data_IF_225524022592
#
_entry.id   IF_225524022592
#
_cell.length_a   1.000
_cell.length_b   1.000
_cell.length_c   1.000
_cell.angle_alpha   90.00
_cell.angle_beta   90.00
_cell.angle_gamma   90.00
#
_symmetry.space_group_name_H-M   'P 1'
#
loop_
_entity.id
_entity.type
_entity.pdbx_description
1 polymer ?
#
# COMPACT_ATOMS: atom_id res chain seq x y z
N UNK A 1 0.28 38.29 8.45
CA UNK A 1 -0.45 37.02 7.67
C UNK A 1 0.72 35.91 7.52
N UNK A 2 0.48 35.12 9.22
CA UNK A 2 1.03 34.10 9.63
C UNK A 2 0.95 32.91 8.64
N UNK A 3 2.21 32.47 7.51
CA UNK A 3 2.21 31.49 6.59
C UNK A 3 2.04 30.58 7.60
N UNK A 4 1.21 29.66 8.32
CA UNK A 4 1.65 28.73 9.19
C UNK A 4 1.63 26.97 8.12
N UNK A 5 2.94 26.83 8.32
CA UNK A 5 3.68 25.94 7.88
C UNK A 5 2.45 24.62 8.66
N UNK A 6 2.20 23.79 8.14
CA UNK A 6 1.46 22.71 8.15
C UNK A 6 2.60 21.59 8.19
N UNK A 7 3.12 21.81 9.03
CA UNK A 7 3.99 21.01 9.75
C UNK A 7 2.94 19.50 9.79
N UNK A 8 3.22 18.88 8.93
CA UNK A 8 2.36 17.05 9.07
C UNK A 8 3.63 16.54 10.12
N UNK A 9 2.86 15.84 11.44
CA UNK A 9 3.62 15.81 12.27
C UNK A 9 4.49 14.55 12.09
N UNK A 10 5.37 14.32 12.24
CA UNK A 10 6.48 13.87 11.63
C UNK A 10 6.77 12.38 12.82
N UNK A 11 5.87 11.41 12.37
CA UNK A 11 5.70 10.11 12.72
C UNK A 11 7.41 9.61 12.79
N UNK A 12 7.69 9.48 14.16
CA UNK A 12 9.73 9.52 14.33
C UNK A 12 10.04 8.03 13.33
N UNK A 13 11.01 7.98 12.90
CA UNK A 13 11.52 6.94 12.14
C UNK A 13 10.61 6.85 10.70
N UNK A 14 9.83 7.55 9.61
CA UNK A 14 9.05 7.61 8.99
C UNK A 14 9.02 9.12 8.44
N UNK A 15 9.43 9.39 6.94
CA UNK A 15 9.15 10.04 6.01
C UNK A 15 7.93 10.30 4.97
N UNK A 16 7.44 11.23 4.78
CA UNK A 16 5.77 11.50 4.18
C UNK A 16 5.70 11.39 2.80
N UNK A 17 4.68 11.50 2.43
CA UNK A 17 5.02 11.29 0.97
C UNK A 17 3.15 12.23 0.52
N UNK A 18 3.46 13.07 -0.24
CA UNK A 18 2.19 13.93 -0.21
C UNK A 18 1.80 14.11 -1.69
N UNK A 19 0.85 13.23 -2.52
CA UNK A 19 1.01 13.86 -4.25
C UNK A 19 -0.18 14.29 -4.29
N UNK A 20 -0.50 15.38 -3.87
CA UNK A 20 -1.74 16.57 -4.22
C UNK A 20 -2.00 16.46 -5.78
N UNK A 21 -1.05 15.96 -6.98
CA UNK A 21 -1.78 15.79 -8.22
C UNK A 21 -2.71 14.42 -8.16
N UNK A 22 -2.12 13.53 -7.63
CA UNK A 22 -3.13 12.29 -7.30
C UNK A 22 -3.96 12.06 -6.14
N UNK A 23 -4.26 12.98 -5.38
CA UNK A 23 -5.34 13.10 -4.20
C UNK A 23 -4.89 11.77 -3.29
N UNK A 24 -3.61 11.91 -2.53
CA UNK A 24 -3.30 10.79 -1.39
C UNK A 24 -2.15 11.10 -1.02
N UNK A 25 -1.77 11.06 0.64
CA UNK A 25 -0.48 10.53 0.89
C UNK A 25 -0.26 9.37 1.85
N UNK A 26 0.71 9.37 2.23
CA UNK A 26 1.20 7.45 3.07
C UNK A 26 2.40 8.25 3.79
N UNK A 27 2.80 7.53 4.32
CA UNK A 27 4.37 7.71 5.14
C UNK A 27 5.08 6.15 5.15
N UNK A 28 6.51 6.40 4.75
CA UNK A 28 7.48 5.19 4.86
C UNK A 28 8.53 5.14 5.53
N UNK A 29 8.85 3.67 6.07
CA UNK A 29 10.07 3.60 6.66
C UNK A 29 11.27 4.75 6.19
N UNK A 30 11.98 5.31 7.46
CA UNK A 30 13.53 6.39 7.21
C UNK A 30 14.27 5.23 6.70
N UNK A 31 14.94 5.71 5.43
CA UNK A 31 16.47 4.86 4.97
C UNK A 31 15.74 4.83 3.70
N UNK A 32 14.82 4.25 3.34
CA UNK A 32 14.34 3.96 2.22
C UNK A 32 14.28 4.75 0.92
N UNK A 33 14.70 4.43 -0.16
CA UNK A 33 15.23 5.40 -1.84
C UNK A 33 14.43 5.17 -2.36
N UNK A 34 13.42 6.43 -2.93
CA UNK A 34 12.32 6.29 -4.39
C UNK A 34 13.27 5.82 -5.23
N UNK A 35 12.65 5.15 -5.99
CA UNK A 35 12.79 4.34 -7.05
C UNK A 35 11.69 4.67 -8.27
N UNK A 36 12.36 4.96 -9.43
CA UNK A 36 10.89 4.93 -10.64
C UNK A 36 10.87 3.67 -11.08
N UNK A 37 9.75 3.19 -11.52
CA UNK A 37 9.37 2.09 -12.43
C UNK A 37 8.40 2.18 -13.18
N UNK A 38 8.22 1.51 -14.60
CA UNK A 38 7.33 1.92 -15.11
C UNK A 38 6.02 0.97 -14.77
N UNK A 39 5.04 2.42 -15.25
CA UNK A 39 3.41 2.11 -14.67
C UNK A 39 3.52 1.49 -12.80
N UNK A 40 4.35 2.15 -12.27
CA UNK A 40 3.98 2.49 -10.80
C UNK A 40 3.87 4.14 -10.50
N UNK A 41 3.24 4.53 -9.58
CA UNK A 41 3.19 5.92 -9.37
C UNK A 41 4.09 6.01 -8.73
N UNK A 42 4.30 5.66 -7.27
CA UNK A 42 5.15 5.89 -6.30
C UNK A 42 6.12 4.48 -6.23
N UNK A 43 7.55 4.38 -5.49
CA UNK A 43 7.60 3.22 -5.39
C UNK A 43 8.94 3.80 -4.32
N UNK A 44 8.46 3.36 -2.72
CA UNK A 44 10.22 3.73 -1.90
C UNK A 44 10.86 1.94 -1.21
N UNK A 45 12.05 1.93 -1.50
CA UNK A 45 12.46 0.68 -1.25
C UNK A 45 13.95 0.49 -0.59
N UNK A 46 13.80 -0.01 0.55
CA UNK A 46 15.45 -0.28 1.29
C UNK A 46 16.67 -0.74 0.49
N UNK A 47 17.59 0.05 0.59
CA UNK A 47 18.41 -0.41 -0.82
C UNK A 47 19.62 -1.49 -0.23
N UNK A 48 19.46 -2.14 1.13
CA UNK A 48 20.07 -3.40 1.77
C UNK A 48 18.78 -4.68 1.30
N UNK A 49 17.91 -4.53 1.54
CA UNK A 49 16.40 -4.92 1.70
C UNK A 49 15.77 -5.11 0.63
N UNK A 50 15.60 -5.71 -0.84
CA UNK A 50 14.47 -4.81 -1.81
C UNK A 50 13.71 -5.86 -1.60
N UNK A 51 13.50 -6.67 -0.64
CA UNK A 51 11.63 -7.14 -0.23
C UNK A 51 11.05 -5.82 0.81
N UNK A 52 12.08 -5.20 1.27
CA UNK A 52 11.43 -3.93 2.37
C UNK A 52 10.72 -2.98 1.07
N UNK A 53 9.97 -2.74 0.30
CA UNK A 53 9.57 -2.27 -0.21
C UNK A 53 7.65 -1.48 -0.12
N UNK A 54 7.50 -0.24 -0.31
CA UNK A 54 6.30 0.01 -0.33
C UNK A 54 5.97 0.82 -1.98
N UNK A 55 5.45 0.57 -2.66
CA UNK A 55 4.96 1.13 -3.77
C UNK A 55 3.14 1.43 -4.00
N UNK A 56 2.96 2.64 -4.75
CA UNK A 56 1.55 2.94 -5.44
C UNK A 56 1.09 2.64 -6.59
N UNK A 57 0.11 2.13 -7.06
CA UNK A 57 -1.01 1.88 -8.06
C UNK A 57 -1.70 2.67 -8.45
N UNK A 58 -2.16 2.84 -9.51
CA UNK A 58 -3.28 4.16 -9.80
C UNK A 58 -3.46 3.55 -11.48
N UNK A 59 -5.25 2.92 -11.51
CA UNK A 59 -5.62 2.26 -12.23
C UNK A 59 -7.12 3.41 -12.63
N UNK A 60 -7.23 4.13 -13.85
CA UNK A 60 -8.54 4.69 -14.35
C UNK A 60 -10.02 2.89 -14.08
N UNK A 61 -10.94 3.91 -13.17
CA UNK A 61 -11.98 2.78 -13.18
C UNK A 61 -13.42 3.71 -13.60
N UNK A 62 -14.96 3.02 -13.78
CA UNK A 62 -15.55 3.76 -13.70
C UNK A 62 -16.47 3.45 -12.55
N UNK A 63 -15.53 2.67 -11.60
CA UNK A 63 -16.67 2.80 -10.37
C UNK A 63 -16.39 3.57 -9.40
N UNK A 64 -17.51 4.01 -8.33
CA UNK A 64 -17.74 5.17 -7.93
C UNK A 64 -16.65 4.68 -5.92
N UNK A 65 -17.04 3.49 -5.80
CA UNK A 65 -17.16 2.72 -4.87
C UNK A 65 -16.13 1.46 -4.80
N UNK A 66 -14.97 1.42 -3.78
CA UNK A 66 -14.28 -0.16 -3.37
C UNK A 66 -15.58 -0.59 -3.43
N UNK A 67 -16.57 -0.71 -2.93
CA UNK A 67 -17.92 -1.53 -2.50
C UNK A 67 -18.15 -2.15 -3.91
N UNK A 68 -18.42 -1.16 -5.08
CA UNK A 68 -19.24 -1.88 -6.51
C UNK A 68 -18.37 -3.26 -6.83
N UNK A 69 -16.78 -3.50 -6.51
CA UNK A 69 -16.28 -4.90 -6.81
C UNK A 69 -16.75 -5.65 -6.10
N UNK A 70 -17.00 -5.50 -5.14
CA UNK A 70 -17.20 -6.66 -3.78
C UNK A 70 -16.74 -6.58 -2.36
N UNK A 71 -16.73 -7.34 -1.82
CA UNK A 71 -16.66 -7.79 -0.28
C UNK A 71 -15.01 -7.81 -0.26
N UNK A 72 -14.17 -7.35 0.43
CA UNK A 72 -13.07 -7.44 0.75
C UNK A 72 -12.17 -8.25 0.58
N UNK A 73 -12.58 -9.60 1.02
CA UNK A 73 -12.10 -11.15 1.29
C UNK A 73 -11.75 -11.51 -0.49
N UNK A 74 -12.87 -11.10 -1.99
CA UNK A 74 -13.12 -11.39 -2.82
C UNK A 74 -12.68 -10.60 -3.34
N UNK A 75 -12.12 -9.72 -3.33
CA UNK A 75 -11.14 -8.95 -4.10
C UNK A 75 -9.95 -8.33 -3.58
N UNK A 76 -9.81 -8.82 -2.49
CA UNK A 76 -7.84 -9.22 -1.75
C UNK A 76 -7.49 -10.26 -2.46
N UNK A 77 -8.39 -11.29 -2.66
CA UNK A 77 -7.88 -12.53 -3.61
C UNK A 77 -7.56 -12.41 -4.58
N UNK A 78 -8.50 -11.83 -5.54
CA UNK A 78 -8.51 -11.59 -7.07
C UNK A 78 -6.99 -10.83 -7.39
N UNK A 79 -7.03 -9.55 -6.33
CA UNK A 79 -5.59 -8.52 -6.65
C UNK A 79 -4.34 -9.80 -6.31
N UNK A 80 -4.38 -10.18 -5.44
CA UNK A 80 -3.12 -11.36 -5.33
C UNK A 80 -2.48 -12.12 -6.05
N UNK A 81 -4.06 -12.64 -6.41
CA UNK A 81 -3.48 -13.94 -7.52
C UNK A 81 -3.30 -13.45 -8.69
N UNK A 82 -3.92 -12.14 -9.18
CA UNK A 82 -4.38 -11.62 -10.65
C UNK A 82 -3.09 -10.79 -10.92
N UNK A 83 -2.63 -9.78 -9.68
CA UNK A 83 -2.06 -8.34 -10.14
C UNK A 83 -1.15 -8.09 -9.46
N UNK A 84 -0.91 -8.72 -7.62
CA UNK A 84 0.10 -7.93 -6.92
C UNK A 84 1.18 -9.15 -6.90
N UNK A 85 1.03 -10.39 -7.58
CA UNK A 85 1.87 -11.51 -7.43
C UNK A 85 2.32 -12.17 -8.95
N UNK A 86 3.69 -12.52 -9.37
CA UNK A 86 4.09 -12.92 -10.60
C UNK A 86 2.76 -14.19 -10.60
N UNK A 87 2.56 -15.02 -11.74
CA UNK A 87 1.78 -16.24 -11.73
C UNK A 87 2.47 -17.13 -11.55
N UNK A 88 4.30 -17.22 -11.19
CA UNK A 88 4.80 -18.15 -10.37
C UNK A 88 5.19 -18.41 -9.43
N UNK A 89 4.32 -17.62 -8.44
CA UNK A 89 4.18 -17.29 -6.89
C UNK A 89 3.26 -18.04 -6.49
N UNK A 90 3.40 -19.10 -5.72
CA UNK A 90 2.28 -19.40 -5.01
C UNK A 90 1.71 -18.25 -3.80
N UNK A 91 0.67 -17.75 -4.06
CA UNK A 91 0.16 -16.96 -3.01
C UNK A 91 -0.62 -17.58 -1.92
N UNK A 92 -1.07 -16.52 -0.80
CA UNK A 92 -2.32 -17.02 0.25
C UNK A 92 -2.44 -15.99 1.35
N UNK A 93 -3.92 -15.54 0.74
CA UNK A 93 -4.34 -14.21 1.98
C UNK A 93 -4.47 -14.87 2.87
N UNK A 94 -4.42 -14.10 3.96
CA UNK A 94 -3.95 -14.16 5.40
C UNK A 94 -5.51 -13.50 6.38
N UNK A 95 -5.73 -12.12 5.72
CA UNK A 95 -6.33 -11.57 6.24
C UNK A 95 -7.18 -10.17 4.93
N UNK A 96 -8.62 -10.10 5.24
CA UNK A 96 -9.19 -9.18 4.98
C UNK A 96 -10.49 -8.16 4.94
N UNK A 97 -10.31 -6.80 5.49
CA UNK A 97 -11.12 -6.28 6.39
C UNK A 97 -11.19 -4.71 5.52
N UNK A 98 -12.26 -4.69 5.88
CA UNK A 98 -13.24 -3.34 5.27
C UNK A 98 -12.98 -2.00 6.56
N UNK A 99 -12.31 -1.21 6.24
CA UNK A 99 -12.41 0.02 7.36
C UNK A 99 -12.89 1.63 6.44
N UNK A 100 -14.06 2.33 7.48
CA UNK A 100 -14.27 4.00 6.65
C UNK A 100 -13.04 4.94 7.49
N UNK A 101 -12.90 5.64 7.00
CA UNK A 101 -11.75 6.99 7.47
C UNK A 101 -12.47 8.41 6.68
N UNK A 102 -12.47 9.04 7.01
CA UNK A 102 -13.51 10.42 6.92
C UNK A 102 -14.63 10.35 5.30
N UNK A 103 -15.18 9.30 5.59
CA UNK A 103 -16.37 9.02 4.74
C UNK A 103 -16.03 8.45 3.68
N UNK A 104 -14.33 7.42 3.91
CA UNK A 104 -14.00 7.16 2.32
C UNK A 104 -14.04 5.24 2.81
N UNK A 105 -14.13 4.47 2.00
CA UNK A 105 -14.02 3.01 2.34
C UNK A 105 -12.74 2.21 1.94
N UNK A 106 -12.11 1.98 2.79
CA UNK A 106 -10.82 1.29 2.46
C UNK A 106 -10.72 -0.11 2.36
N UNK A 107 -10.06 -1.09 1.49
CA UNK A 107 -10.20 -2.30 2.16
C UNK A 107 -8.38 -2.38 2.52
N UNK A 108 -8.49 -3.25 3.42
CA UNK A 108 -7.05 -3.63 3.80
C UNK A 108 -6.74 -5.25 4.10
N UNK A 109 -5.68 -5.87 3.24
CA UNK A 109 -5.26 -7.62 3.50
C UNK A 109 -4.32 -7.46 3.66
N UNK A 110 -3.46 -8.72 4.26
CA UNK A 110 -2.36 -9.44 4.05
C UNK A 110 -2.69 -10.59 3.60
N UNK A 111 -1.47 -11.02 3.36
CA UNK A 111 -1.26 -11.75 2.22
C UNK A 111 0.78 -12.07 2.10
N UNK A 112 0.52 -13.81 1.79
CA UNK A 112 1.84 -13.85 1.04
C UNK A 112 2.15 -14.43 -0.13
N UNK A 113 3.12 -14.51 -0.76
CA UNK A 113 3.26 -14.46 -2.04
C UNK A 113 4.91 -15.62 -1.90
N UNK A 114 4.47 -16.59 -2.26
CA UNK A 114 6.16 -17.59 -2.13
C UNK A 114 6.76 -17.66 -3.65
N UNK A 115 7.94 -17.38 -3.51
CA UNK A 115 8.82 -17.92 -4.79
C UNK A 115 9.46 -18.80 -4.26
N UNK A 116 10.81 -18.99 -5.35
CA UNK A 116 11.40 -20.97 -5.11
C UNK A 116 12.61 -20.64 -3.99
N UNK A 117 12.78 -19.25 -3.30
CA UNK A 117 13.95 -19.01 -2.67
C UNK A 117 13.71 -18.07 -1.21
N UNK A 118 12.05 -17.25 -1.24
CA UNK A 118 12.14 -16.71 -0.66
C UNK A 118 10.38 -16.66 -0.19
N UNK A 119 10.32 -16.40 1.17
CA UNK A 119 8.46 -15.76 0.89
C UNK A 119 8.71 -14.42 1.01
N UNK A 120 7.87 -13.36 0.48
CA UNK A 120 7.61 -12.24 0.66
C UNK A 120 5.69 -12.30 1.51
N UNK A 121 5.96 -11.40 2.68
CA UNK A 121 5.16 -11.22 3.20
C UNK A 121 4.72 -9.55 3.03
N UNK A 122 3.29 -9.32 3.05
CA UNK A 122 2.73 -8.32 2.13
C UNK A 122 1.45 -7.82 2.97
N UNK A 123 1.21 -6.52 3.01
CA UNK A 123 -0.03 -5.64 3.44
C UNK A 123 -0.45 -4.84 2.12
N UNK A 124 -1.61 -5.27 1.49
CA UNK A 124 -2.29 -3.91 0.97
C UNK A 124 -3.07 -3.25 1.22
N UNK A 125 -3.15 -2.11 0.87
CA UNK A 125 -4.57 -0.97 1.14
C UNK A 125 -5.31 -0.82 -0.29
N UNK A 126 -6.45 -0.72 -0.75
CA UNK A 126 -7.32 -0.29 -2.02
C UNK A 126 -8.17 0.54 -1.18
N UNK A 127 -8.84 1.18 -2.23
CA UNK A 127 -9.50 1.99 -2.55
C UNK A 127 -10.27 2.52 -3.94
N UNK A 128 -11.03 3.55 -3.90
CA UNK A 128 -11.81 3.96 -4.75
C UNK A 128 -12.17 5.52 -4.94
N UNK A 129 -11.47 6.61 -5.72
CA UNK A 129 -11.81 7.56 -5.61
C UNK A 129 -11.76 8.62 -6.69
N UNK A 130 -12.32 9.19 -7.37
CA UNK A 130 -12.46 10.12 -8.09
C UNK A 130 -12.07 9.64 -9.93
N UNK A 131 -12.36 8.14 -10.26
CA UNK A 131 -12.27 7.27 -11.07
C UNK A 131 -11.55 7.20 -11.20
N UNK A 132 -10.24 6.65 -10.32
CA UNK A 132 -9.06 5.65 -9.99
C UNK A 132 -9.06 4.60 -8.87
N UNK A 133 -8.79 3.69 -9.48
CA UNK A 133 -8.76 2.53 -8.32
C UNK A 133 -7.01 2.82 -7.62
N UNK A 134 -7.30 2.66 -6.75
CA UNK A 134 -5.67 3.21 -5.40
C UNK A 134 -5.31 1.74 -5.25
N UNK A 135 -4.20 1.00 -5.15
CA UNK A 135 -3.59 0.31 -4.27
C UNK A 135 -2.11 0.91 -4.00
N UNK A 136 -2.25 0.67 -2.51
CA UNK A 136 -0.54 0.86 -1.94
C UNK A 136 -0.33 -0.70 -1.54
N UNK A 137 0.97 -1.22 -1.73
CA UNK A 137 1.37 -2.34 -1.49
C UNK A 137 2.32 -2.24 -0.62
N UNK A 138 2.61 -2.66 0.87
CA UNK A 138 4.00 -2.72 1.27
C UNK A 138 4.30 -4.10 1.63
N UNK A 139 5.58 -4.57 1.96
CA UNK A 139 6.13 -5.53 2.22
C UNK A 139 7.70 -5.76 2.88
N UNK A 140 7.60 -7.36 3.42
CA UNK A 140 9.22 -7.62 3.71
C UNK A 140 9.48 -8.86 2.92
N UNK A 141 10.53 -9.56 3.38
CA UNK A 141 11.33 -10.84 3.52
C UNK A 141 10.05 -11.70 4.35
N UNK A 142 9.53 -13.22 4.80
CA UNK A 142 8.84 -13.61 5.47
C UNK A 142 9.74 -13.86 6.75
N UNK A 143 11.26 -13.86 6.59
CA UNK A 143 12.27 -13.96 7.72
C UNK A 143 12.34 -12.61 8.74
N UNK A 144 11.96 -11.91 7.98
CA UNK A 144 12.07 -10.11 8.82
C UNK A 144 10.59 -9.96 9.25
N UNK A 145 9.62 -10.34 8.91
CA UNK A 145 8.22 -9.79 9.20
C UNK A 145 8.21 -9.51 10.50
N UNK A 146 8.67 -10.35 11.90
CA UNK A 146 8.63 -10.28 13.07
C UNK A 146 9.56 -8.65 13.43
N UNK A 147 10.17 -8.06 12.95
CA UNK A 147 10.95 -7.15 12.69
C UNK A 147 9.78 -5.84 12.34
N UNK A 148 9.38 -6.25 11.13
CA UNK A 148 9.26 -5.17 10.16
C UNK A 148 7.71 -5.18 10.30
N UNK A 149 6.60 -6.10 10.60
CA UNK A 149 5.31 -6.21 10.56
C UNK A 149 4.54 -4.78 11.26
N UNK A 150 5.03 -4.09 12.54
CA UNK A 150 4.90 -2.66 13.19
C UNK A 150 5.06 -1.69 12.38
N UNK A 151 5.87 -1.29 11.69
CA UNK A 151 6.48 -0.29 10.53
C UNK A 151 5.54 -0.77 9.25
N UNK A 152 5.33 -1.93 8.76
CA UNK A 152 4.53 -2.89 7.39
C UNK A 152 2.70 -1.75 7.50
N UNK A 153 2.61 -1.95 8.92
CA UNK A 153 1.28 -1.90 9.59
C UNK A 153 0.84 -0.11 9.70
N UNK A 154 2.15 0.60 10.22
CA UNK A 154 1.92 1.65 9.65
C UNK A 154 2.22 2.44 8.25
N UNK A 155 2.77 1.67 7.51
CA UNK A 155 2.33 2.40 5.92
C UNK A 155 0.91 2.30 5.60
N UNK A 156 0.66 1.15 5.60
CA UNK A 156 -0.97 1.01 5.34
C UNK A 156 -1.81 1.70 5.97
N UNK A 157 -1.91 1.99 7.79
CA UNK A 157 -2.57 2.33 7.84
C UNK A 157 -2.71 3.91 8.18
N UNK A 158 -1.50 4.79 7.59
CA UNK A 158 -1.41 6.20 7.11
C UNK A 158 -1.70 6.39 5.68
N UNK A 159 -1.94 5.58 5.11
CA UNK A 159 -2.50 5.80 3.50
C UNK A 159 -4.07 6.48 3.51
N UNK A 160 -4.47 7.39 3.13
CA UNK A 160 -5.13 8.09 2.80
C UNK A 160 -5.45 8.92 1.52
N UNK A 161 -6.50 9.04 1.07
CA UNK A 161 -7.14 9.92 0.15
C UNK A 161 -7.08 11.55 0.36
N UNK A 162 -6.17 12.13 0.09
CA UNK A 162 -6.57 13.77 0.45
C UNK A 162 -7.10 14.32 -0.70
N UNK A 163 -8.49 15.15 0.30
CA UNK A 163 -9.36 16.21 -0.34
C UNK A 163 -8.87 17.73 -0.01
#
# INVERSE_FOLDING_TARGET
>A
IDYGSVAAESKKGFMTVSDNKDAYAFVYPFGWQEVVIEGQDKVYKDVIEPLESVSVNLIPTSKQTIKDFGPPKEIAETLVKKVLAPPNQKTTLIDASEQEVDGKTYYQFEFTAQARNYTRHALGVITVFNGKFYTLTTGANERRWEKMKDRLHTVVDSFKITV
#
